data_IF_010537958328
#
_entry.id   IF_010537958328
#
_cell.length_a   1.000
_cell.length_b   1.000
_cell.length_c   1.000
_cell.angle_alpha   90.00
_cell.angle_beta   90.00
_cell.angle_gamma   90.00
#
_symmetry.space_group_name_H-M   'P 1'
#
loop_
_entity.id
_entity.type
_entity.pdbx_description
1 polymer ?
#
# COMPACT_ATOMS: atom_id res chain seq x y z
N UNK A 1 51.37 63.45 39.62
CA UNK A 1 51.93 61.83 39.15
C UNK A 1 50.62 61.22 39.05
N UNK A 2 49.40 61.22 38.01
CA UNK A 2 48.58 61.13 37.80
C UNK A 2 48.28 59.43 37.42
N UNK A 3 47.86 58.51 37.99
CA UNK A 3 47.94 56.77 38.02
C UNK A 3 46.35 56.36 36.43
N UNK A 4 47.13 55.99 35.54
CA UNK A 4 46.33 55.89 34.31
C UNK A 4 45.49 54.06 35.19
N UNK A 5 44.24 54.56 35.43
CA UNK A 5 43.35 53.35 35.49
C UNK A 5 42.93 52.51 34.54
N UNK A 6 43.43 51.25 34.36
CA UNK A 6 43.41 49.60 32.94
C UNK A 6 41.92 49.42 33.51
N UNK A 7 41.31 49.31 32.57
CA UNK A 7 40.38 48.57 32.51
C UNK A 7 40.37 47.05 32.35
N UNK A 8 39.61 46.17 33.05
CA UNK A 8 39.19 44.77 32.75
C UNK A 8 39.03 44.72 31.18
N UNK A 9 39.55 43.70 30.24
CA UNK A 9 39.19 43.30 29.14
C UNK A 9 38.07 42.36 29.66
N UNK A 10 37.18 42.92 28.43
CA UNK A 10 35.63 41.87 28.49
C UNK A 10 36.42 40.44 27.76
N UNK A 11 35.67 39.47 28.21
CA UNK A 11 35.28 37.88 27.44
C UNK A 11 35.77 38.01 26.54
N UNK A 12 35.93 37.24 25.66
CA UNK A 12 36.41 36.79 24.21
C UNK A 12 34.63 36.38 23.73
N UNK A 13 34.21 37.04 22.86
CA UNK A 13 32.77 36.54 22.17
C UNK A 13 33.03 35.28 22.23
N UNK A 14 31.76 34.45 22.53
CA UNK A 14 31.43 33.17 22.03
C UNK A 14 31.07 33.23 21.01
N UNK A 15 31.14 32.21 20.22
CA UNK A 15 30.32 32.10 18.97
C UNK A 15 29.26 32.10 18.82
N UNK A 16 29.04 33.06 17.74
CA UNK A 16 27.32 33.35 17.21
C UNK A 16 26.30 32.05 17.29
N UNK A 17 25.09 32.61 18.47
CA UNK A 17 24.44 31.49 18.87
C UNK A 17 23.47 30.98 17.27
N UNK A 18 23.62 29.84 16.57
CA UNK A 18 22.85 29.54 15.64
C UNK A 18 21.16 29.96 16.18
N UNK A 19 20.52 30.53 14.88
CA UNK A 19 19.18 31.08 15.40
C UNK A 19 18.55 29.71 15.76
N UNK A 20 17.52 29.35 16.57
CA UNK A 20 16.65 28.63 16.68
C UNK A 20 16.57 27.66 15.18
N UNK A 21 16.36 26.47 15.01
CA UNK A 21 15.98 25.83 14.20
C UNK A 21 14.11 26.19 13.66
N UNK A 22 13.31 26.38 13.09
CA UNK A 22 12.37 26.42 13.03
C UNK A 22 11.69 25.22 13.28
N UNK A 23 10.70 24.86 14.20
CA UNK A 23 10.05 23.85 14.50
C UNK A 23 9.85 22.92 13.37
N UNK A 24 9.84 21.09 13.18
CA UNK A 24 9.40 20.31 12.46
C UNK A 24 8.27 20.36 12.07
N UNK A 25 7.92 20.95 10.47
CA UNK A 25 6.55 20.89 10.04
C UNK A 25 5.68 20.02 10.95
N UNK A 26 4.43 20.07 10.83
CA UNK A 26 3.46 19.21 11.82
C UNK A 26 2.71 18.23 10.78
N UNK A 27 2.97 17.22 10.99
CA UNK A 27 2.38 15.92 10.51
C UNK A 27 0.96 16.21 10.26
N UNK A 28 -0.17 16.30 9.48
CA UNK A 28 -0.93 15.90 9.26
C UNK A 28 -1.99 14.82 9.66
N UNK A 29 -2.89 15.28 10.34
CA UNK A 29 -3.51 14.89 10.96
C UNK A 29 -4.00 13.53 10.53
N UNK A 30 -4.49 13.19 9.02
CA UNK A 30 -4.53 11.84 8.58
C UNK A 30 -3.36 10.88 8.76
N UNK A 31 -2.25 11.43 8.10
CA UNK A 31 -0.89 10.88 8.29
C UNK A 31 -1.20 9.88 9.98
N UNK A 32 -1.18 10.70 10.73
CA UNK A 32 -1.19 10.11 11.94
C UNK A 32 -1.87 9.23 12.46
N UNK A 33 -3.27 9.20 11.66
CA UNK A 33 -4.57 8.12 11.62
C UNK A 33 -4.19 6.42 10.92
N UNK A 34 -3.31 6.97 10.17
CA UNK A 34 -3.03 5.56 8.69
C UNK A 34 -1.70 4.97 9.51
N UNK A 35 -0.81 5.74 10.42
CA UNK A 35 0.56 5.55 11.18
C UNK A 35 -0.38 4.51 12.67
N UNK A 36 -0.72 5.01 12.62
CA UNK A 36 -1.25 4.16 14.08
C UNK A 36 -2.59 2.95 13.86
N UNK A 37 -2.74 3.01 12.78
CA UNK A 37 -3.29 1.93 12.01
C UNK A 37 -2.50 0.69 11.40
N UNK A 38 -1.38 0.55 11.57
CA UNK A 38 -0.28 0.07 10.70
C UNK A 38 0.13 -0.80 11.62
N UNK A 39 0.21 -0.81 13.12
CA UNK A 39 0.96 -1.90 13.88
C UNK A 39 -0.71 -3.24 13.74
N UNK A 40 -1.74 -2.67 13.75
CA UNK A 40 -3.18 -3.93 13.39
C UNK A 40 -2.75 -4.39 12.44
N UNK A 41 -2.64 -3.88 10.88
CA UNK A 41 -2.05 -4.31 9.84
C UNK A 41 -1.55 -5.52 9.73
N UNK A 42 -0.03 -4.80 10.20
CA UNK A 42 1.23 -5.86 10.55
C UNK A 42 0.88 -7.58 11.52
N UNK A 43 0.72 -6.92 12.59
CA UNK A 43 -0.18 -7.89 13.47
C UNK A 43 -0.82 -8.92 12.68
N UNK A 44 -2.23 -8.80 12.53
CA UNK A 44 -3.28 -9.30 11.36
C UNK A 44 -2.39 -10.07 10.39
N UNK A 45 -1.47 -9.82 9.40
CA UNK A 45 -0.50 -10.42 8.19
C UNK A 45 -0.08 -10.84 8.69
N UNK A 46 0.77 -11.08 10.01
CA UNK A 46 1.27 -12.47 10.71
C UNK A 46 0.74 -13.34 11.11
N UNK A 47 -0.20 -12.69 11.78
CA UNK A 47 -0.85 -14.32 12.34
C UNK A 47 -1.43 -14.61 10.84
N UNK A 48 -2.11 -14.51 10.09
CA UNK A 48 -2.39 -15.31 8.62
C UNK A 48 -0.84 -15.99 8.61
N UNK A 49 0.31 -15.67 7.70
CA UNK A 49 1.38 -15.91 7.58
C UNK A 49 1.75 -16.97 8.73
N UNK A 50 1.66 -17.05 10.09
CA UNK A 50 1.95 -17.95 11.16
C UNK A 50 1.21 -19.58 10.81
N UNK A 51 -0.48 -18.92 10.50
CA UNK A 51 -1.22 -19.51 10.13
C UNK A 51 -1.12 -20.79 8.95
N UNK A 52 -0.60 -20.32 8.03
CA UNK A 52 -0.49 -20.64 6.84
C UNK A 52 1.05 -21.37 6.84
N UNK A 53 2.05 -21.11 7.53
CA UNK A 53 3.49 -21.82 7.65
C UNK A 53 3.34 -23.01 9.03
N UNK A 54 2.16 -23.12 9.49
CA UNK A 54 2.00 -24.54 10.46
C UNK A 54 1.47 -25.38 10.06
N UNK A 55 0.56 -25.29 8.97
CA UNK A 55 -0.10 -25.59 7.98
C UNK A 55 -0.31 -25.37 6.28
N UNK A 56 0.63 -25.72 5.61
CA UNK A 56 1.18 -25.34 4.16
C UNK A 56 0.02 -25.91 3.42
N UNK A 57 -0.78 -26.75 3.83
CA UNK A 57 -1.66 -27.38 2.82
C UNK A 57 -2.69 -26.67 2.19
N UNK A 58 -3.51 -27.19 1.29
CA UNK A 58 -4.54 -26.60 0.46
C UNK A 58 -5.48 -26.05 1.91
N UNK A 59 -6.25 -27.22 2.45
CA UNK A 59 -7.14 -26.80 3.60
C UNK A 59 -6.44 -26.15 4.40
N UNK A 60 -5.35 -26.23 5.05
CA UNK A 60 -5.09 -25.26 6.01
C UNK A 60 -4.82 -23.89 5.58
N UNK A 61 -4.56 -23.68 4.19
CA UNK A 61 -4.38 -22.08 4.14
C UNK A 61 -5.67 -21.79 4.20
N UNK A 62 -6.92 -22.69 3.52
CA UNK A 62 -8.35 -21.93 3.34
C UNK A 62 -8.45 -22.32 5.21
N UNK A 63 -8.66 -22.29 5.88
CA UNK A 63 -8.91 -22.67 7.58
C UNK A 63 -8.38 -21.05 7.85
N UNK A 64 -6.63 -20.97 7.88
CA UNK A 64 -6.34 -20.12 8.08
C UNK A 64 -7.02 -18.62 7.57
N UNK A 65 -7.13 -18.09 6.89
CA UNK A 65 -8.33 -17.34 6.51
C UNK A 65 -9.45 -17.34 7.03
N UNK A 66 -10.30 -18.16 6.69
CA UNK A 66 -11.45 -18.58 7.70
C UNK A 66 -11.70 -18.15 8.97
N UNK A 67 -10.62 -18.62 9.77
CA UNK A 67 -10.14 -18.18 11.37
C UNK A 67 -9.78 -16.60 11.68
N UNK A 68 -9.62 -16.28 10.66
CA UNK A 68 -8.46 -14.60 10.65
C UNK A 68 -9.49 -13.69 10.38
N UNK A 69 -10.68 -14.48 9.57
CA UNK A 69 -11.99 -13.36 8.82
C UNK A 69 -12.02 -12.21 9.53
N UNK A 70 -12.80 -12.27 10.73
CA UNK A 70 -13.03 -11.12 11.80
C UNK A 70 -11.77 -9.90 11.53
N UNK A 71 -10.93 -10.44 12.01
CA UNK A 71 -9.96 -9.47 12.20
C UNK A 71 -8.97 -8.89 11.06
N UNK A 72 -9.03 -9.41 9.91
CA UNK A 72 -8.73 -9.09 8.69
C UNK A 72 -9.79 -7.95 8.25
N UNK A 73 -11.42 -8.39 8.60
CA UNK A 73 -12.37 -7.39 8.13
C UNK A 73 -12.61 -6.01 9.56
N UNK A 74 -12.24 -6.01 10.45
CA UNK A 74 -11.89 -4.91 11.41
C UNK A 74 -10.91 -4.14 10.43
N UNK A 75 -9.87 -4.42 10.56
CA UNK A 75 -8.49 -3.50 10.20
C UNK A 75 -8.52 -3.21 8.48
N UNK A 76 -8.91 -3.94 7.70
CA UNK A 76 -8.83 -3.49 6.13
C UNK A 76 -9.92 -2.99 5.81
N UNK A 77 -11.42 -2.93 6.52
CA UNK A 77 -12.62 -2.02 6.16
C UNK A 77 -12.09 -0.78 6.75
N UNK A 78 -11.79 -0.81 8.13
CA UNK A 78 -11.20 0.77 8.90
C UNK A 78 -10.11 1.30 7.57
N UNK A 79 -9.14 1.02 7.51
CA UNK A 79 -7.97 1.43 6.45
C UNK A 79 -8.73 1.79 5.42
N UNK A 80 -9.54 0.95 4.79
CA UNK A 80 -9.97 1.52 2.96
C UNK A 80 -10.92 2.49 3.36
N UNK A 81 -11.97 3.07 4.46
CA UNK A 81 -12.49 4.26 4.90
C UNK A 81 -11.72 5.61 5.13
N UNK A 82 -10.49 5.40 5.89
CA UNK A 82 -9.49 6.74 6.09
C UNK A 82 -8.52 6.80 4.78
N UNK A 83 -7.54 5.76 4.05
CA UNK A 83 -7.15 6.12 3.18
C UNK A 83 -7.47 6.66 1.95
N UNK A 84 -9.17 6.89 1.37
CA UNK A 84 -9.16 7.21 0.08
C UNK A 84 -9.45 9.08 0.60
N UNK A 85 -9.98 9.48 1.42
CA UNK A 85 -9.98 10.88 2.51
C UNK A 85 -8.58 10.84 2.06
N UNK A 86 -7.68 10.58 2.73
CA UNK A 86 -5.79 10.41 3.02
C UNK A 86 -5.23 10.59 1.55
N UNK A 87 -5.45 10.26 0.49
CA UNK A 87 -4.60 9.80 -0.47
C UNK A 87 -5.51 11.20 -1.73
N UNK A 88 -6.67 12.01 -1.20
CA UNK A 88 -6.98 13.01 -1.65
C UNK A 88 -5.99 14.24 -1.61
N UNK A 89 -6.06 14.08 -0.20
CA UNK A 89 -5.42 15.64 0.46
C UNK A 89 -4.12 15.33 0.32
N UNK A 90 -3.72 14.17 -0.01
CA UNK A 90 -1.90 13.91 -0.16
C UNK A 90 -2.02 14.70 -1.70
N UNK A 91 -2.69 14.06 -2.41
CA UNK A 91 -3.00 14.22 -4.32
C UNK A 91 -2.80 15.77 -4.15
N UNK A 92 -3.75 16.37 -3.83
CA UNK A 92 -4.07 18.16 -4.00
C UNK A 92 -2.81 19.03 -3.45
N UNK A 93 -2.51 18.43 -2.16
CA UNK A 93 -0.79 19.11 -1.84
C UNK A 93 0.16 18.77 -2.44
N UNK A 94 0.09 17.88 -3.09
CA UNK A 94 1.49 17.08 -4.55
C UNK A 94 0.98 18.49 -5.53
N UNK A 95 0.18 18.60 -5.87
CA UNK A 95 -0.44 19.41 -6.79
C UNK A 95 -0.82 20.94 -6.55
N UNK A 96 -0.11 21.57 -5.23
CA UNK A 96 -0.19 22.56 -4.97
C UNK A 96 1.37 22.94 -5.31
N UNK A 97 2.15 22.38 -5.36
CA UNK A 97 3.74 22.06 -5.04
C UNK A 97 4.15 21.98 -6.59
N UNK A 98 3.64 21.64 -7.24
CA UNK A 98 3.95 21.43 -8.58
C UNK A 98 3.66 23.00 -9.17
N UNK A 99 2.92 23.45 -8.66
CA UNK A 99 2.38 25.07 -9.28
C UNK A 99 3.32 25.75 -8.63
N UNK A 100 4.16 25.67 -8.39
CA UNK A 100 5.16 26.64 -7.71
C UNK A 100 6.55 26.32 -8.46
N UNK A 101 6.28 25.27 -8.93
CA UNK A 101 7.94 25.08 -10.12
C UNK A 101 7.19 25.06 -10.82
N UNK A 102 7.52 26.25 -11.42
CA UNK A 102 7.86 25.97 -13.46
C UNK A 102 6.76 25.43 -13.84
N UNK A 103 5.97 26.80 -15.26
CA UNK A 103 5.18 26.72 -15.97
C UNK A 103 5.70 25.15 -17.05
N UNK A 104 5.74 23.72 -17.15
CA UNK A 104 5.84 22.85 -18.48
C UNK A 104 5.18 21.69 -18.87
N UNK A 105 4.78 21.59 -19.31
CA UNK A 105 3.66 20.64 -19.85
C UNK A 105 3.71 19.58 -19.10
N UNK A 106 2.27 19.00 -18.66
CA UNK A 106 1.91 17.72 -18.15
C UNK A 106 0.53 17.58 -18.84
N UNK A 107 0.22 16.10 -19.56
CA UNK A 107 -0.72 15.76 -20.23
C UNK A 107 -1.64 15.07 -19.23
N UNK A 108 -2.67 15.22 -19.06
CA UNK A 108 -3.47 14.93 -17.61
C UNK A 108 -3.59 13.10 -18.18
N UNK A 109 -3.04 12.28 -17.33
CA UNK A 109 -3.46 11.48 -17.01
C UNK A 109 -4.39 10.74 -16.52
N UNK A 110 -5.67 10.12 -16.90
CA UNK A 110 -6.79 9.74 -16.70
C UNK A 110 -6.73 8.49 -15.21
N UNK A 111 -7.98 8.60 -14.78
CA UNK A 111 -7.77 7.79 -13.81
C UNK A 111 -8.13 6.10 -14.18
N UNK A 112 -6.79 5.48 -14.60
CA UNK A 112 -7.01 4.24 -14.57
C UNK A 112 -7.15 3.34 -13.93
N UNK A 113 -7.02 3.44 -12.54
CA UNK A 113 -7.51 2.36 -11.68
C UNK A 113 -9.08 1.36 -11.12
N UNK A 114 -9.97 2.56 -11.47
CA UNK A 114 -11.50 1.94 -11.71
C UNK A 114 -11.95 0.91 -12.51
N UNK A 115 -10.89 1.17 -13.75
CA UNK A 115 -11.10 0.29 -15.46
C UNK A 115 -10.41 -0.91 -14.55
N UNK A 116 -9.36 -1.42 -14.12
CA UNK A 116 -8.34 -2.47 -13.82
C UNK A 116 -9.47 -3.29 -13.34
N UNK A 117 -10.01 -3.10 -12.12
CA UNK A 117 -11.08 -3.62 -11.12
C UNK A 117 -12.42 -4.50 -11.76
N UNK A 118 -12.76 -3.75 -12.87
CA UNK A 118 -13.75 -3.57 -13.53
C UNK A 118 -14.01 -5.05 -14.49
N UNK A 119 -12.50 -5.07 -15.44
CA UNK A 119 -12.13 -6.29 -16.16
C UNK A 119 -11.96 -7.17 -15.94
N UNK A 120 -11.14 -7.34 -14.55
CA UNK A 120 -11.12 -8.53 -13.88
C UNK A 120 -12.09 -9.38 -13.28
N UNK A 121 -13.52 -8.90 -12.48
CA UNK A 121 -14.32 -9.22 -12.14
C UNK A 121 -15.62 -9.90 -13.33
N UNK A 122 -15.21 -10.00 -14.69
CA UNK A 122 -16.19 -10.79 -15.78
C UNK A 122 -15.58 -12.50 -15.81
N UNK A 123 -16.55 -13.06 -15.45
CA UNK A 123 -16.42 -14.26 -15.26
C UNK A 123 -16.65 -15.47 -16.87
N UNK A 124 -15.94 -14.79 -18.10
CA UNK A 124 -16.41 -15.82 -19.39
C UNK A 124 -15.12 -16.19 -19.45
N UNK A 125 -15.34 -17.57 -19.38
CA UNK A 125 -14.44 -18.84 -19.74
C UNK A 125 -15.36 -19.38 -21.36
N UNK A 126 -13.82 -18.92 -22.35
CA UNK A 126 -13.82 -19.45 -23.48
C UNK A 126 -12.46 -19.82 -24.01
N UNK A 127 -12.94 -21.25 -23.70
CA UNK A 127 -12.04 -22.24 -24.29
C UNK A 127 -11.36 -21.68 -25.56
N UNK A 128 -10.45 -22.19 -26.36
CA UNK A 128 -10.31 -21.61 -27.81
C UNK A 128 -8.78 -21.92 -27.91
N UNK A 129 -8.72 -23.02 -28.23
CA UNK A 129 -6.82 -23.64 -29.00
C UNK A 129 -6.98 -22.87 -30.07
N UNK A 130 -5.83 -22.41 -30.40
CA UNK A 130 -4.37 -22.71 -31.36
C UNK A 130 -3.51 -21.74 -31.84
N UNK A 131 -2.71 -22.24 -32.05
CA UNK A 131 -1.54 -22.42 -33.13
C UNK A 131 -0.98 -20.70 -33.10
N UNK A 132 0.35 -20.75 -32.80
CA UNK A 132 1.71 -19.90 -33.21
C UNK A 132 1.12 -18.88 -34.42
N UNK A 133 2.30 -18.23 -34.76
CA UNK A 133 3.63 -18.02 -34.98
C UNK A 133 4.69 -17.38 -34.43
N UNK A 134 5.88 -18.00 -34.28
CA UNK A 134 7.32 -16.46 -34.15
C UNK A 134 7.43 -15.19 -34.66
N UNK A 135 7.55 -14.23 -33.77
CA UNK A 135 8.09 -13.52 -34.05
C UNK A 135 9.23 -13.13 -33.38
N UNK A 136 10.62 -13.14 -33.38
CA UNK A 136 11.55 -11.91 -33.43
C UNK A 136 11.27 -11.04 -33.06
N UNK A 137 11.80 -11.02 -31.32
CA UNK A 137 11.82 -9.63 -30.55
C UNK A 137 13.21 -9.65 -30.13
N UNK A 138 14.35 -9.28 -30.75
CA UNK A 138 15.49 -8.63 -30.62
C UNK A 138 15.19 -8.32 -28.72
N UNK A 139 16.31 -8.84 -28.35
CA UNK A 139 16.13 -9.03 -26.73
C UNK A 139 17.17 -7.21 -26.52
N UNK A 140 16.35 -6.67 -26.04
CA UNK A 140 16.93 -4.89 -25.66
C UNK A 140 17.17 -5.50 -24.18
N UNK A 141 18.83 -6.34 -23.81
CA UNK A 141 18.67 -6.70 -22.47
C UNK A 141 19.46 -5.46 -22.21
N UNK A 142 18.30 -4.48 -21.45
CA UNK A 142 18.79 -3.20 -20.33
C UNK A 142 19.03 -3.41 -19.15
N UNK A 143 20.44 -3.32 -19.33
CA UNK A 143 21.69 -3.69 -18.05
C UNK A 143 20.56 -3.40 -16.58
N UNK A 144 20.26 -4.01 -16.06
CA UNK A 144 19.49 -2.92 -14.40
C UNK A 144 20.47 -3.49 -13.76
N UNK A 145 21.37 -2.83 -13.99
CA UNK A 145 22.66 -2.42 -13.07
C UNK A 145 22.88 -1.04 -12.53
N UNK A 146 22.50 -0.55 -11.68
CA UNK A 146 22.70 0.63 -11.08
C UNK A 146 21.24 2.19 -10.81
N UNK A 147 19.81 0.93 -10.51
CA UNK A 147 18.99 1.70 -10.02
C UNK A 147 18.93 1.87 -8.55
N UNK A 148 19.69 3.14 -7.83
CA UNK A 148 19.35 3.21 -6.43
C UNK A 148 18.35 3.03 -6.22
N UNK A 149 17.59 2.07 -5.12
CA UNK A 149 16.00 1.95 -4.63
C UNK A 149 15.36 3.06 -4.64
N UNK A 150 14.30 3.07 -5.44
CA UNK A 150 13.20 4.23 -5.33
C UNK A 150 12.62 4.06 -4.68
N UNK A 151 13.08 5.75 -3.94
CA UNK A 151 12.28 5.77 -2.53
C UNK A 151 11.13 5.49 -2.65
N UNK A 152 9.95 4.65 -1.78
CA UNK A 152 8.85 4.70 -2.17
C UNK A 152 7.80 6.15 -1.32
N UNK A 153 6.93 6.76 -2.46
CA UNK A 153 6.29 7.56 -1.60
C UNK A 153 5.56 7.20 -0.46
N UNK A 154 4.99 8.55 0.38
CA UNK A 154 3.66 8.05 1.03
C UNK A 154 2.77 8.05 0.82
N UNK A 155 1.89 8.36 -0.43
CA UNK A 155 1.34 7.60 -1.21
C UNK A 155 1.52 5.88 -1.59
N UNK A 156 2.34 5.39 -1.88
CA UNK A 156 2.48 4.02 -2.49
C UNK A 156 2.89 3.77 -1.20
N UNK A 157 2.67 3.44 0.12
CA UNK A 157 2.74 2.81 1.08
C UNK A 157 1.66 3.03 1.56
N UNK A 158 0.77 4.33 1.45
CA UNK A 158 -0.55 4.20 1.71
C UNK A 158 -1.60 3.25 1.43
N UNK A 159 -1.34 2.87 -0.35
CA UNK A 159 -2.21 1.81 -0.77
C UNK A 159 -1.71 0.71 -1.07
N UNK A 160 -0.11 0.02 -0.50
CA UNK A 160 -0.01 -1.05 -0.58
C UNK A 160 -1.31 -2.33 0.81
N UNK A 161 -1.65 -1.66 1.17
CA UNK A 161 -2.89 -2.32 2.02
C UNK A 161 -4.01 -3.06 1.44
N UNK A 162 -4.82 -2.09 0.64
CA UNK A 162 -5.24 -2.31 -0.35
C UNK A 162 -5.73 -2.92 -1.64
N UNK A 163 -3.94 -3.13 -1.64
CA UNK A 163 -3.99 -4.36 -2.61
C UNK A 163 -3.95 -5.40 -2.12
N UNK A 164 -4.16 -6.16 -0.97
CA UNK A 164 -3.80 -7.30 -0.42
C UNK A 164 -4.60 -8.17 -0.55
N UNK A 165 -5.96 -7.19 -0.13
CA UNK A 165 -7.04 -8.32 -0.43
C UNK A 165 -7.87 -8.77 -1.86
N UNK A 166 -7.25 -8.10 -3.25
CA UNK A 166 -7.49 -8.52 -4.87
C UNK A 166 -6.74 -9.47 -4.84
N UNK A 167 -5.38 -9.34 -4.04
CA UNK A 167 -4.26 -10.45 -4.16
C UNK A 167 -4.61 -11.72 -3.59
N UNK A 168 -5.07 -11.73 -2.14
CA UNK A 168 -5.48 -13.41 -1.39
C UNK A 168 -6.79 -13.33 -2.26
N UNK A 169 -7.77 -12.93 -3.02
CA UNK A 169 -8.94 -13.64 -3.96
C UNK A 169 -7.97 -14.15 -5.27
N UNK A 170 -6.86 -13.28 -5.64
CA UNK A 170 -6.14 -14.83 -7.19
C UNK A 170 -5.76 -15.16 -6.65
N UNK A 171 -5.00 -15.58 -5.44
CA UNK A 171 -4.36 -16.24 -4.35
C UNK A 171 -4.98 -17.50 -4.23
N UNK A 172 -6.08 -17.24 -3.95
CA UNK A 172 -7.05 -18.50 -3.14
C UNK A 172 -7.79 -18.91 -4.78
N UNK A 173 -7.97 -18.65 -5.52
CA UNK A 173 -8.72 -18.74 -6.78
C UNK A 173 -8.05 -19.89 -7.26
N UNK A 174 -6.55 -19.73 -7.75
CA UNK A 174 -5.75 -19.92 -8.18
C UNK A 174 -5.27 -21.48 -7.75
N UNK A 175 -4.99 -21.63 -6.28
CA UNK A 175 -4.67 -22.89 -5.56
C UNK A 175 -6.22 -23.65 -5.27
N UNK A 176 -7.50 -23.39 -5.68
CA UNK A 176 -8.75 -23.96 -5.87
C UNK A 176 -8.21 -24.62 -7.20
N UNK A 177 -8.05 -23.44 -8.37
CA UNK A 177 -7.66 -24.45 -9.62
C UNK A 177 -7.09 -25.61 -9.69
N UNK A 178 -6.48 -25.86 -8.59
CA UNK A 178 -5.25 -27.05 -8.74
C UNK A 178 -5.83 -27.59 -7.90
N UNK A 179 -6.77 -27.73 -6.84
CA UNK A 179 -7.22 -28.71 -6.03
C UNK A 179 -8.41 -29.26 -6.72
N UNK A 180 -8.53 -30.91 -6.12
CA UNK A 180 -9.39 -31.87 -6.78
C UNK A 180 -11.00 -31.21 -6.60
N UNK A 181 -12.16 -31.02 -7.25
CA UNK A 181 -13.60 -30.53 -6.89
C UNK A 181 -13.96 -31.15 -6.10
N UNK A 182 -13.59 -32.33 -6.09
CA UNK A 182 -14.03 -33.88 -5.13
C UNK A 182 -14.14 -33.76 -3.43
N UNK A 183 -12.57 -33.48 -3.14
CA UNK A 183 -11.91 -33.26 -1.75
C UNK A 183 -12.71 -32.39 -0.88
N UNK A 184 -12.11 -32.57 0.35
CA UNK A 184 -12.89 -31.88 1.71
C UNK A 184 -12.14 -30.06 1.28
N UNK A 185 -10.70 -30.16 0.78
CA UNK A 185 -10.22 -28.91 0.84
C UNK A 185 -10.87 -28.56 -0.05
N UNK A 186 -11.17 -28.55 -1.29
CA UNK A 186 -11.50 -28.04 -2.04
C UNK A 186 -13.26 -26.74 -1.69
N UNK A 187 -14.19 -27.69 -0.59
CA UNK A 187 -15.27 -26.90 -0.25
C UNK A 187 -14.14 -25.97 0.65
N UNK A 188 -13.82 -26.28 1.56
CA UNK A 188 -13.26 -25.61 2.40
C UNK A 188 -12.56 -24.05 2.13
N UNK A 189 -11.92 -24.40 0.78
CA UNK A 189 -10.96 -23.04 0.12
C UNK A 189 -11.99 -22.45 -0.70
N UNK A 190 -13.43 -22.66 -1.36
CA UNK A 190 -14.23 -22.25 -1.89
C UNK A 190 -15.22 -21.17 -0.99
N UNK A 191 -15.02 -21.86 -0.07
CA UNK A 191 -15.83 -20.89 1.15
C UNK A 191 -15.07 -19.70 1.59
N UNK A 192 -13.50 -19.88 1.86
CA UNK A 192 -12.76 -19.24 2.16
C UNK A 192 -12.20 -18.36 1.23
N UNK A 193 -12.53 -18.56 -0.21
CA UNK A 193 -12.36 -17.32 -1.35
C UNK A 193 -13.97 -16.77 -1.31
N UNK A 194 -14.72 -17.10 -1.51
CA UNK A 194 -16.29 -16.06 -1.13
C UNK A 194 -16.25 -15.26 0.23
N UNK A 195 -15.53 -15.78 0.78
CA UNK A 195 -15.57 -14.94 2.51
C UNK A 195 -14.97 -13.81 2.16
N UNK A 196 -13.26 -14.08 1.54
CA UNK A 196 -12.39 -13.04 1.14
C UNK A 196 -12.89 -11.88 -0.63
N UNK A 197 -13.65 -12.08 -0.95
CA UNK A 197 -14.86 -11.53 -1.83
C UNK A 197 -15.17 -10.34 -1.40
N UNK A 198 -16.06 -11.57 -0.60
CA UNK A 198 -17.34 -10.40 0.49
C UNK A 198 -16.47 -9.51 1.24
N UNK A 199 -15.10 -9.49 1.69
CA UNK A 199 -14.58 -8.59 2.49
C UNK A 199 -13.64 -7.67 1.29
N UNK A 200 -13.55 -8.15 0.09
CA UNK A 200 -13.31 -7.09 -0.55
C UNK A 200 -14.50 -5.98 -0.95
N UNK A 201 -15.62 -6.67 -0.96
CA UNK A 201 -16.53 -5.79 -1.52
C UNK A 201 -16.74 -4.99 -0.42
N UNK A 202 -17.14 -5.14 0.92
CA UNK A 202 -17.16 -4.35 1.77
C UNK A 202 -16.05 -3.58 2.45
N UNK A 203 -14.89 -3.63 2.08
CA UNK A 203 -13.86 -2.44 1.62
C UNK A 203 -13.75 -1.45 0.58
N UNK A 204 -14.61 -1.85 -0.64
CA UNK A 204 -14.55 -0.73 -1.45
C UNK A 204 -15.94 0.16 -0.79
N UNK A 205 -17.12 -0.73 -0.14
CA UNK A 205 -18.32 0.26 -0.01
C UNK A 205 -17.43 1.35 1.27
N UNK A 206 -16.66 0.81 2.33
CA UNK A 206 -16.12 1.67 2.64
C UNK A 206 -15.31 2.80 2.41
N UNK A 207 -14.59 2.62 1.22
CA UNK A 207 -14.06 3.50 0.01
C UNK A 207 -15.05 4.52 -0.08
N UNK A 208 -16.04 4.31 -0.09
CA UNK A 208 -17.05 4.75 -0.98
C UNK A 208 -17.84 6.06 -0.07
N UNK A 209 -18.42 5.56 1.34
CA UNK A 209 -19.33 5.82 2.07
C UNK A 209 -18.50 7.12 2.48
N UNK A 210 -17.13 7.56 2.13
CA UNK A 210 -16.18 8.30 2.90
C UNK A 210 -16.35 9.75 2.15
N UNK A 211 -17.25 9.44 1.22
CA UNK A 211 -17.27 11.16 -0.12
C UNK A 211 -18.05 11.74 1.08
#
# INVERSE_FOLDING_TARGET
PTKKKTAPGGPPGGPPRRPPEPPPPAVPPHLVTLRNMLPKLISVSRVLVYSIEDSPTSEGVARAFLSIRPRLEEVHVSWHAVVGATLRVMRSTEASKSKSKGRLGRVPVAPATAEIMRKNMRPDLVHGSDASPESDRRDKSRSTADAAPKELSAVDVAIMPTQRIPRYVLLLRDLLSHTRPDSEAYQVLHQALESVQELGYRCDQASTHTQ
#
